data_IF_703506807809
#
_entry.id   IF_703506807809
#
_cell.length_a   1.000
_cell.length_b   1.000
_cell.length_c   1.000
_cell.angle_alpha   90.00
_cell.angle_beta   90.00
_cell.angle_gamma   90.00
#
_symmetry.space_group_name_H-M   'P 1'
#
loop_
_entity.id
_entity.type
_entity.pdbx_description
1 polymer ?
#
# COMPACT_ATOMS: atom_id res chain seq x y z
N UNK A 1 -7.39 -19.99 10.99
CA UNK A 1 -7.41 -19.22 12.11
C UNK A 1 -8.04 -18.22 11.75
N UNK A 2 -8.98 -17.17 12.33
CA UNK A 2 -9.65 -16.57 12.10
C UNK A 2 -9.03 -15.20 12.43
N UNK A 3 -8.17 -14.45 11.61
CA UNK A 3 -7.57 -13.12 11.89
C UNK A 3 -8.40 -11.99 12.11
N UNK A 4 -9.38 -11.92 11.93
CA UNK A 4 -10.06 -10.71 12.65
C UNK A 4 -10.55 -11.34 14.21
N UNK A 5 -10.29 -12.27 14.96
CA UNK A 5 -10.52 -12.52 16.08
C UNK A 5 -10.06 -11.52 16.80
N UNK A 6 -10.82 -10.65 17.87
CA UNK A 6 -10.13 -9.56 18.74
C UNK A 6 -10.37 -8.03 18.29
N UNK A 7 -10.76 -8.14 16.92
CA UNK A 7 -10.77 -7.07 16.08
C UNK A 7 -11.99 -6.46 16.22
N UNK A 8 -12.51 -5.48 16.48
CA UNK A 8 -14.07 -4.16 16.22
C UNK A 8 -14.11 -4.03 14.73
N UNK A 9 -14.65 -5.20 14.18
CA UNK A 9 -14.80 -5.04 12.75
C UNK A 9 -14.89 -3.89 11.78
N UNK A 10 -16.45 -2.94 12.65
CA UNK A 10 -16.76 -1.35 12.04
C UNK A 10 -15.80 -0.55 12.43
N UNK A 11 -14.89 -0.51 13.14
CA UNK A 11 -14.15 0.38 12.98
C UNK A 11 -12.52 0.52 13.20
N UNK A 12 -12.07 -1.13 12.71
CA UNK A 12 -10.89 -1.00 12.47
C UNK A 12 -10.42 -2.11 11.09
N UNK A 13 -11.70 -2.65 10.52
CA UNK A 13 -11.53 -3.39 9.08
C UNK A 13 -12.36 -2.82 8.22
N UNK A 14 -13.71 -2.53 8.38
CA UNK A 14 -14.42 -2.19 7.67
C UNK A 14 -15.67 -0.65 8.05
N UNK A 15 -14.79 0.27 8.51
CA UNK A 15 -14.96 1.71 8.47
C UNK A 15 -16.00 2.15 7.67
N UNK A 16 -17.49 2.43 7.93
CA UNK A 16 -18.36 3.09 6.89
C UNK A 16 -17.51 4.59 6.22
N UNK A 17 -17.09 5.17 7.30
CA UNK A 17 -16.51 6.20 7.36
C UNK A 17 -14.85 6.48 7.50
N UNK A 18 -15.02 6.88 6.01
CA UNK A 18 -13.43 7.86 5.81
C UNK A 18 -12.60 9.00 6.64
N UNK A 19 -11.74 8.65 7.42
CA UNK A 19 -11.35 10.13 8.39
C UNK A 19 -9.77 9.61 7.45
N UNK A 20 -9.72 10.62 6.81
CA UNK A 20 -8.20 11.04 6.50
C UNK A 20 -7.29 11.53 7.72
N UNK A 21 -7.71 11.74 9.12
CA UNK A 21 -6.76 12.02 9.89
C UNK A 21 -6.30 11.41 10.77
N UNK A 22 -7.27 9.91 11.17
CA UNK A 22 -6.32 8.65 11.45
C UNK A 22 -5.32 8.09 10.53
N UNK A 23 -5.18 8.66 9.21
CA UNK A 23 -3.90 7.86 8.50
C UNK A 23 -2.65 8.75 8.18
N UNK A 24 -1.63 8.37 8.23
CA UNK A 24 -0.49 8.23 8.45
C UNK A 24 0.19 9.80 8.39
N UNK A 25 -0.32 10.00 6.85
CA UNK A 25 0.17 11.26 6.01
C UNK A 25 -1.16 11.75 5.97
N UNK A 26 -2.23 12.21 6.76
CA UNK A 26 -3.15 13.19 6.58
C UNK A 26 -3.76 13.18 5.37
N UNK A 27 -3.59 12.13 4.65
CA UNK A 27 -4.33 12.81 2.98
C UNK A 27 -5.00 11.05 2.38
N UNK A 28 -6.23 11.86 2.04
CA UNK A 28 -7.01 11.07 1.20
C UNK A 28 -6.48 10.29 -0.08
N UNK A 29 -7.01 9.15 0.20
CA UNK A 29 -6.15 8.38 -0.85
C UNK A 29 -7.16 7.21 -0.89
N UNK A 30 -7.47 6.30 -2.33
CA UNK A 30 -8.30 5.55 -2.85
C UNK A 30 -9.79 5.74 -2.26
N UNK A 31 -10.36 5.06 -3.17
CA UNK A 31 -12.33 5.35 -2.74
C UNK A 31 -12.77 4.61 -1.78
N UNK A 32 -14.14 4.59 -1.22
CA UNK A 32 -14.46 3.65 -0.44
C UNK A 32 -14.69 2.47 -0.82
N UNK A 33 -15.60 1.42 0.06
CA UNK A 33 -15.82 0.04 -0.28
C UNK A 33 -17.38 0.06 -1.11
N UNK A 34 -17.89 0.78 -1.01
CA UNK A 34 -19.24 0.91 -2.73
C UNK A 34 -18.43 1.00 -3.67
N UNK A 35 -17.30 2.17 -3.86
CA UNK A 35 -17.00 2.14 -5.44
C UNK A 35 -15.93 1.11 -5.92
N UNK A 36 -15.31 0.90 -4.97
CA UNK A 36 -14.80 -0.61 -5.11
C UNK A 36 -15.33 -2.28 -5.39
N UNK A 37 -16.38 -2.35 -4.87
CA UNK A 37 -17.55 -3.34 -4.98
C UNK A 37 -18.42 -3.06 -6.37
N UNK A 38 -18.50 -1.64 -7.12
CA UNK A 38 -19.48 -1.09 -8.28
C UNK A 38 -17.83 -1.64 -8.89
N UNK A 39 -17.07 -1.26 -8.66
CA UNK A 39 -15.89 -1.56 -9.99
C UNK A 39 -15.42 -3.18 -10.18
N UNK A 40 -16.20 -3.95 -9.56
CA UNK A 40 -16.00 -5.46 -9.08
C UNK A 40 -14.27 -5.56 -8.79
N UNK A 41 -13.71 -4.39 -7.97
CA UNK A 41 -12.56 -5.01 -7.41
C UNK A 41 -12.40 -6.11 -5.87
N UNK A 42 -14.09 -5.92 -5.50
CA UNK A 42 -14.10 -7.38 -4.44
C UNK A 42 -14.79 -8.25 -4.87
N UNK A 43 -13.91 -9.48 -4.47
CA UNK A 43 -15.16 -10.41 -4.83
C UNK A 43 -15.76 -11.02 -3.26
N UNK A 44 -16.93 -12.53 -3.39
CA UNK A 44 -17.09 -12.56 -2.58
C UNK A 44 -16.39 -13.50 -1.48
N UNK A 45 -15.24 -13.97 -2.14
CA UNK A 45 -14.09 -14.63 -1.71
C UNK A 45 -13.29 -13.63 -0.19
N UNK A 46 -13.27 -12.56 -0.89
CA UNK A 46 -12.36 -11.79 0.09
C UNK A 46 -13.36 -10.09 -0.08
N UNK A 47 -13.94 -10.41 0.83
CA UNK A 47 -15.01 -9.16 0.87
C UNK A 47 -14.91 -7.99 1.78
N UNK A 48 -13.34 -8.30 2.15
CA UNK A 48 -13.35 -7.14 2.66
C UNK A 48 -12.00 -6.30 1.90
N UNK A 49 -11.78 -6.70 0.76
CA UNK A 49 -10.61 -6.34 -0.46
C UNK A 49 -9.18 -7.06 -0.52
N UNK A 50 -8.36 -6.24 -0.84
CA UNK A 50 -7.29 -6.74 -1.17
C UNK A 50 -6.37 -6.71 0.12
N UNK A 51 -6.72 -6.38 1.32
CA UNK A 51 -5.92 -6.31 2.41
C UNK A 51 -6.07 -7.71 3.19
N UNK A 52 -7.42 -8.35 3.27
CA UNK A 52 -8.17 -9.47 3.36
C UNK A 52 -7.46 -10.89 2.73
N UNK A 53 -7.76 -10.44 1.45
CA UNK A 53 -6.57 -11.21 0.33
C UNK A 53 -5.40 -12.24 0.51
N UNK A 54 -4.84 -10.46 1.01
CA UNK A 54 -3.05 -10.92 1.43
C UNK A 54 -3.06 -11.18 2.45
N UNK A 55 -3.70 -10.97 3.57
CA UNK A 55 -3.65 -11.56 4.96
C UNK A 55 -3.62 -12.87 4.98
N UNK A 56 -4.76 -13.76 3.92
CA UNK A 56 -5.21 -15.08 3.83
C UNK A 56 -4.07 -15.70 3.28
N UNK A 57 -3.50 -15.27 2.28
CA UNK A 57 -2.79 -15.92 0.85
C UNK A 57 -1.28 -15.68 1.72
N UNK A 58 -0.98 -14.83 2.48
CA UNK A 58 0.35 -15.00 3.82
C UNK A 58 0.12 -16.04 4.49
N UNK A 59 -0.99 -16.24 5.35
CA UNK A 59 -1.34 -17.62 5.95
C UNK A 59 -1.14 -19.04 5.35
N UNK A 60 -1.09 -19.00 3.60
CA UNK A 60 -1.26 -20.44 2.67
C UNK A 60 -2.40 -20.63 2.55
N UNK A 61 -3.52 -19.79 2.31
CA UNK A 61 -5.00 -19.84 1.60
C UNK A 61 -4.63 -19.29 0.14
N UNK A 62 -5.08 -20.60 -0.38
CA UNK A 62 -5.11 -20.15 -2.41
C UNK A 62 -6.14 -19.92 -2.99
N UNK A 63 -6.31 -19.36 -4.04
CA UNK A 63 -7.96 -19.23 -4.17
C UNK A 63 -7.64 -19.20 -5.91
N UNK A 64 -9.04 -18.63 -6.37
CA UNK A 64 -8.76 -18.58 -8.42
C UNK A 64 -8.28 -17.00 -8.45
N UNK A 65 -8.68 -15.81 -7.25
CA UNK A 65 -8.03 -14.98 -7.01
C UNK A 65 -7.06 -14.15 -7.42
N UNK A 66 -6.04 -15.61 -6.75
CA UNK A 66 -4.55 -15.52 -6.97
C UNK A 66 -4.00 -14.30 -7.66
N UNK A 67 -3.90 -14.91 -8.71
CA UNK A 67 -3.55 -14.03 -10.05
C UNK A 67 -4.03 -12.68 -10.09
N UNK A 68 -4.90 -13.01 -10.01
CA UNK A 68 -5.84 -10.93 -10.49
C UNK A 68 -5.05 -9.85 -9.05
N UNK A 69 -4.76 -10.68 -7.69
CA UNK A 69 -4.46 -10.02 -6.99
C UNK A 69 -3.32 -9.61 -6.86
N UNK A 70 -2.31 -10.37 -7.77
CA UNK A 70 -1.21 -10.48 -7.54
C UNK A 70 -0.65 -9.53 -8.48
N UNK A 71 -1.17 -9.47 -9.83
CA UNK A 71 -1.04 -8.52 -10.73
C UNK A 71 -1.34 -7.21 -10.79
N UNK A 72 -2.57 -7.26 -10.53
CA UNK A 72 -2.64 -5.67 -9.42
C UNK A 72 -1.75 -5.24 -8.35
N UNK A 73 -1.53 -5.85 -7.44
CA UNK A 73 -0.51 -5.16 -6.54
C UNK A 73 0.26 -4.83 -7.56
N UNK A 74 1.36 -5.92 -8.24
CA UNK A 74 2.46 -5.66 -8.75
C UNK A 74 2.20 -4.32 -10.19
N UNK A 75 0.91 -3.88 -10.55
CA UNK A 75 0.93 -3.14 -11.84
C UNK A 75 0.87 -1.73 -10.58
N UNK A 76 0.55 -1.73 -8.96
CA UNK A 76 0.58 -0.61 -8.35
C UNK A 76 1.66 -0.74 -7.94
N UNK A 77 2.67 -1.76 -6.84
CA UNK A 77 3.57 -1.31 -6.17
C UNK A 77 4.81 -2.57 -6.48
N UNK A 78 4.62 -3.00 -7.82
CA UNK A 78 5.73 -3.94 -8.10
C UNK A 78 6.88 -3.21 -8.71
N UNK A 79 8.14 -3.80 -9.34
CA UNK A 79 9.25 -3.10 -9.68
C UNK A 79 8.95 -1.92 -10.80
N UNK A 80 7.75 -2.16 -11.66
CA UNK A 80 7.00 -1.40 -13.02
C UNK A 80 6.18 -0.39 -12.35
N UNK A 81 5.72 -1.04 -10.89
CA UNK A 81 4.47 -0.25 -10.78
C UNK A 81 4.27 1.07 -10.65
N UNK A 82 3.11 1.73 -10.83
CA UNK A 82 2.69 3.18 -11.52
C UNK A 82 2.98 3.77 -9.92
N UNK A 83 2.59 3.68 -9.32
CA UNK A 83 2.78 4.74 -7.95
C UNK A 83 3.79 4.75 -6.84
N UNK A 84 4.80 3.28 -7.25
CA UNK A 84 6.06 3.08 -6.72
C UNK A 84 6.61 4.16 -7.83
N UNK A 85 6.66 4.38 -8.68
CA UNK A 85 7.62 5.08 -9.76
C UNK A 85 7.55 6.61 -9.76
N UNK A 86 5.80 6.72 -9.41
CA UNK A 86 5.44 8.19 -9.37
C UNK A 86 6.47 8.52 -7.79
N UNK A 87 5.88 7.63 -7.28
CA UNK A 87 6.93 8.26 -5.45
C UNK A 87 8.35 8.63 -6.19
N UNK A 88 8.70 7.81 -6.74
CA UNK A 88 10.40 7.62 -6.56
C UNK A 88 10.86 8.78 -7.31
N UNK A 89 10.19 8.97 -8.41
CA UNK A 89 10.48 10.30 -9.78
C UNK A 89 10.14 11.94 -8.85
N UNK A 90 9.18 11.87 -8.10
CA UNK A 90 8.67 12.57 -6.90
C UNK A 90 9.58 13.32 -6.34
N UNK A 91 10.49 12.13 -5.02
CA UNK A 91 11.32 12.35 -4.67
C UNK A 91 12.92 12.53 -5.34
N UNK A 92 13.33 12.00 -5.90
CA UNK A 92 14.36 12.30 -7.33
C UNK A 92 14.00 14.19 -7.67
N UNK A 93 13.39 14.68 -7.66
CA UNK A 93 12.54 15.81 -8.30
C UNK A 93 12.73 16.81 -7.30
N UNK A 94 12.68 16.77 -6.02
CA UNK A 94 12.48 17.51 -5.11
C UNK A 94 13.46 18.10 -4.86
N UNK A 95 14.86 17.92 -5.33
CA UNK A 95 16.36 18.93 -5.18
C UNK A 95 16.89 19.07 -3.52
N UNK A 96 15.90 17.61 -2.88
CA UNK A 96 16.62 17.76 -1.44
C UNK A 96 17.84 16.34 -1.36
N UNK A 97 18.29 16.57 -0.29
CA UNK A 97 19.37 15.60 -0.02
C UNK A 97 18.45 14.00 -0.07
N UNK A 98 18.77 12.79 -0.69
CA UNK A 98 18.07 12.20 -0.86
C UNK A 98 17.29 11.28 0.42
N UNK A 99 18.46 11.39 1.55
CA UNK A 99 17.87 10.81 2.81
C UNK A 99 16.74 11.80 3.68
N UNK A 100 17.04 13.03 3.36
CA UNK A 100 15.48 14.01 3.87
C UNK A 100 14.41 13.40 2.72
N UNK A 101 14.56 13.42 1.48
CA UNK A 101 13.26 13.48 0.65
C UNK A 101 12.99 12.21 0.74
N UNK A 102 13.55 10.80 1.12
CA UNK A 102 12.84 9.77 1.01
C UNK A 102 11.92 9.82 2.82
N UNK A 103 11.96 10.37 3.49
CA UNK A 103 11.42 10.46 4.67
C UNK A 103 10.50 12.02 4.73
N UNK A 104 10.70 12.45 3.97
CA UNK A 104 9.76 13.93 3.69
C UNK A 104 8.52 13.56 3.27
N UNK A 105 7.39 13.46 4.61
CA UNK A 105 6.09 12.68 4.03
C UNK A 105 5.13 14.34 3.28
N UNK A 106 5.88 15.50 3.26
CA UNK A 106 5.14 16.29 2.29
C UNK A 106 5.06 15.75 0.81
N UNK A 107 6.62 15.51 0.26
CA UNK A 107 6.91 15.41 -0.78
C UNK A 107 5.30 14.20 -1.24
N UNK A 108 4.46 14.31 -1.89
CA UNK A 108 3.32 13.14 -2.14
C UNK A 108 2.90 12.38 -1.18
N UNK A 109 2.09 13.05 0.01
CA UNK A 109 1.31 12.60 1.23
C UNK A 109 0.15 11.37 0.23
N UNK A 110 -0.67 12.08 -0.34
CA UNK A 110 -1.38 10.86 -1.15
C UNK A 110 -0.76 10.00 -1.59
N UNK A 111 0.40 9.78 -2.75
CA UNK A 111 1.08 8.67 -3.05
C UNK A 111 1.05 7.61 -1.74
N UNK A 112 1.79 8.11 -1.17
CA UNK A 112 2.39 7.72 0.35
C UNK A 112 1.68 7.41 1.31
N UNK A 113 0.37 7.61 1.00
CA UNK A 113 -0.60 7.07 2.14
C UNK A 113 -1.01 5.67 0.99
N UNK A 114 -1.26 5.59 -0.27
CA UNK A 114 -1.78 4.95 -1.07
C UNK A 114 -1.16 3.70 -0.99
N UNK A 115 0.51 3.57 -1.06
CA UNK A 115 1.37 2.66 -0.96
C UNK A 115 1.34 2.21 0.36
N UNK A 116 0.98 2.99 1.30
CA UNK A 116 1.04 2.17 2.82
C UNK A 116 -0.13 1.14 2.97
N UNK A 117 -1.13 1.36 2.30
CA UNK A 117 -2.44 0.71 2.16
C UNK A 117 -2.46 -0.44 1.50
N UNK A 118 -1.46 -0.58 0.86
CA UNK A 118 -0.89 -1.69 -0.03
C UNK A 118 0.54 -2.30 0.80
N UNK A 119 1.00 -1.61 2.12
CA UNK A 119 2.08 -2.51 2.99
C UNK A 119 2.99 -2.14 2.34
N UNK A 120 3.24 -1.09 1.90
CA UNK A 120 4.44 -0.26 1.03
C UNK A 120 5.22 0.60 1.96
N UNK A 121 6.35 0.98 2.32
CA UNK A 121 6.73 1.90 2.57
C UNK A 121 8.12 2.19 2.12
N UNK A 122 8.74 3.24 0.96
CA UNK A 122 10.09 3.75 0.92
C UNK A 122 11.11 3.83 1.83
N UNK A 123 11.76 3.31 1.52
CA UNK A 123 12.90 2.97 2.42
C UNK A 123 14.11 3.30 1.51
N UNK A 124 15.35 3.96 2.24
CA UNK A 124 16.77 4.11 1.43
C UNK A 124 17.35 2.57 1.54
N UNK A 125 17.55 2.06 0.80
CA UNK A 125 18.82 0.54 0.60
C UNK A 125 20.34 1.31 1.58
N UNK A 126 20.77 0.85 2.42
CA UNK A 126 22.39 1.44 2.56
C UNK A 126 22.88 -0.13 2.01
N UNK A 127 23.39 -0.07 0.51
CA UNK A 127 23.76 -0.87 -0.14
C UNK A 127 25.77 -0.42 0.59
N UNK A 128 26.01 -1.17 1.44
CA UNK A 128 27.51 -1.46 1.39
C UNK A 128 28.35 -1.41 0.30
N UNK A 129 29.03 -0.41 -0.09
CA UNK A 129 30.03 0.20 -1.17
C UNK A 129 29.22 0.92 -2.33
N UNK A 130 29.80 2.10 -2.74
CA UNK A 130 30.43 2.81 -3.64
C UNK A 130 28.90 2.53 -4.68
N UNK A 131 28.40 3.83 -4.88
CA UNK A 131 27.65 4.78 -5.83
C UNK A 131 26.73 4.22 -6.56
N UNK A 132 26.20 3.10 -5.37
CA UNK A 132 24.18 3.65 -6.08
C UNK A 132 23.34 3.72 -4.71
N UNK A 133 22.92 4.67 -4.71
CA UNK A 133 21.47 4.59 -3.45
C UNK A 133 20.36 4.10 -4.00
N UNK A 134 20.09 3.27 -3.60
CA UNK A 134 18.95 1.85 -4.42
C UNK A 134 17.97 2.58 -3.32
N UNK A 135 16.82 3.07 -3.95
CA UNK A 135 15.58 3.15 -3.42
C UNK A 135 14.54 1.91 -3.61
N UNK A 136 14.62 1.02 -1.94
CA UNK A 136 13.90 0.19 -1.48
C UNK A 136 12.71 0.55 -1.13
N UNK A 137 11.91 -0.63 -1.35
CA UNK A 137 10.15 -0.62 -0.46
C UNK A 137 10.29 -1.59 0.15
N UNK A 138 10.41 -2.14 1.32
CA UNK A 138 9.84 -2.69 2.58
C UNK A 138 8.82 -3.19 2.79
N UNK A 139 8.11 -4.17 2.78
CA UNK A 139 6.85 -4.15 3.43
C UNK A 139 6.65 -4.03 5.62
N UNK A 140 6.02 -2.89 5.26
CA UNK A 140 5.55 -2.92 6.93
C UNK A 140 4.62 -3.41 7.08
N UNK A 141 4.26 -4.70 8.07
CA UNK A 141 3.37 -5.16 8.77
C UNK A 141 2.90 -4.49 10.22
#
# INVERSE_FOLDING_TARGET
MDWLKGLKIKKQVASPIYNKQLNKYKAECGGDLDMWEGSGWITKIDPYGWFQWYCRFYLGRRSTDDDRQISRGNGVMGPTGRWRNSLINKVLASNKKLEVAVNDATISPKVRQLLQHWGILLQLLHANSSHLHAVNFAFTF
#
